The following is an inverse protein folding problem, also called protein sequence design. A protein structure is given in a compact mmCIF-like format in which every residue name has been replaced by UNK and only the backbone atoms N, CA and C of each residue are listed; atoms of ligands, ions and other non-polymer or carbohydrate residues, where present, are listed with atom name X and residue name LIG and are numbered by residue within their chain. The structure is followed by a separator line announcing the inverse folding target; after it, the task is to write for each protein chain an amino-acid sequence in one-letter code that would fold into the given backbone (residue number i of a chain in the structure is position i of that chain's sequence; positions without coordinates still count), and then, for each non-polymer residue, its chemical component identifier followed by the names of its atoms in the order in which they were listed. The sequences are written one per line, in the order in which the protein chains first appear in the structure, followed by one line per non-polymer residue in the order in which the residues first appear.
data_IF_519157401519
#
_entry.id   IF_519157401519
#
_cell.length_a   1.000
_cell.length_b   1.000
_cell.length_c   1.000
_cell.angle_alpha   90.00
_cell.angle_beta   90.00
_cell.angle_gamma   90.00
#
_symmetry.space_group_name_H-M   'P 1'
#
loop_
_entity.id
_entity.type
_entity.pdbx_description
1 polymer ?
#
# COMPACT_ATOMS: atom_id res chain seq x y z
N UNK A 1 -19.21 20.30 -9.22
CA UNK A 1 -17.60 20.39 -8.91
C UNK A 1 -17.13 19.38 -8.86
N UNK A 2 -16.20 18.53 -9.40
CA UNK A 2 -15.64 17.54 -9.30
C UNK A 2 -14.91 17.14 -8.44
N UNK A 3 -15.04 16.30 -7.82
CA UNK A 3 -15.23 16.00 -6.28
C UNK A 3 -13.65 14.80 -7.16
N UNK A 4 -12.13 15.33 -7.11
CA UNK A 4 -11.10 14.96 -7.54
C UNK A 4 -10.99 13.61 -6.42
N UNK A 5 -11.58 12.44 -6.80
CA UNK A 5 -11.06 11.26 -6.02
C UNK A 5 -10.33 10.31 -6.84
N UNK A 6 -8.69 11.14 -6.34
CA UNK A 6 -7.62 11.18 -7.20
C UNK A 6 -7.51 9.93 -6.82
N UNK A 7 -7.95 8.52 -7.50
CA UNK A 7 -7.42 7.12 -7.22
C UNK A 7 -6.01 7.21 -6.91
N UNK A 8 -6.18 6.61 -5.13
CA UNK A 8 -4.52 6.13 -4.89
C UNK A 8 -4.59 4.58 -4.87
N UNK A 9 -4.00 4.24 -5.95
CA UNK A 9 -4.08 2.78 -6.23
C UNK A 9 -2.94 2.35 -5.63
N UNK A 10 -2.16 3.22 -5.34
CA UNK A 10 -0.92 2.16 -4.46
C UNK A 10 -1.11 2.26 -2.95
N UNK A 11 -0.80 0.46 -2.88
CA UNK A 11 -1.09 0.81 -1.26
C UNK A 11 0.28 0.26 -0.28
N UNK A 12 0.43 0.67 0.68
CA UNK A 12 1.51 -0.30 1.74
C UNK A 12 0.99 -1.03 2.73
N UNK A 13 1.28 -2.53 3.05
CA UNK A 13 0.57 -3.34 3.31
C UNK A 13 2.07 -3.61 4.30
N UNK A 14 1.48 -4.33 5.15
CA UNK A 14 2.52 -5.04 6.40
C UNK A 14 1.54 -6.41 6.74
N UNK A 15 2.72 -7.13 6.33
CA UNK A 15 2.46 -8.25 6.42
C UNK A 15 3.10 -9.02 7.06
N UNK A 16 3.17 -9.99 8.47
CA UNK A 16 3.44 -10.27 9.70
C UNK A 16 3.64 -11.70 8.94
N UNK A 17 4.71 -12.37 9.87
CA UNK A 17 4.79 -14.21 9.77
C UNK A 17 3.63 -15.16 10.30
N UNK A 18 2.73 -14.29 10.44
CA UNK A 18 1.50 -15.17 10.56
C UNK A 18 0.54 -15.00 9.73
N UNK A 19 1.01 -14.20 8.44
CA UNK A 19 -0.22 -14.08 7.37
C UNK A 19 -1.08 -13.25 7.32
N UNK A 20 -1.27 -12.32 8.36
CA UNK A 20 -1.77 -11.07 8.76
C UNK A 20 -1.80 -9.91 7.62
N UNK A 21 -2.30 -9.16 7.19
CA UNK A 21 -2.01 -8.29 6.22
C UNK A 21 -2.93 -6.76 6.71
N UNK A 22 -2.26 -5.96 7.12
CA UNK A 22 -2.28 -4.83 7.60
C UNK A 22 -2.30 -3.47 6.34
N UNK A 23 -3.28 -2.44 6.08
CA UNK A 23 -3.09 -1.34 5.16
C UNK A 23 -2.41 -0.62 5.97
N UNK A 24 -1.30 0.20 5.71
CA UNK A 24 -0.31 1.35 6.13
C UNK A 24 -1.07 2.40 5.95
N UNK A 25 -1.27 2.59 4.21
CA UNK A 25 -1.22 3.76 3.53
C UNK A 25 -1.72 3.78 2.19
N UNK A 26 -1.94 4.67 1.67
CA UNK A 26 -2.23 5.01 0.36
C UNK A 26 -1.79 6.03 -0.60
N UNK A 27 -1.10 5.91 -1.52
CA UNK A 27 -0.32 6.59 -2.41
C UNK A 27 -0.66 7.05 -3.95
N UNK A 28 -0.23 7.91 -4.67
CA UNK A 28 -0.57 8.31 -5.84
C UNK A 28 -0.05 7.49 -6.74
N UNK A 29 1.52 7.42 -6.75
CA UNK A 29 2.45 6.72 -7.40
C UNK A 29 3.07 5.45 -6.41
N UNK A 30 3.44 4.45 -7.44
CA UNK A 30 4.50 3.37 -7.04
C UNK A 30 5.64 3.69 -6.28
N UNK A 31 6.69 5.00 -6.58
CA UNK A 31 7.49 5.25 -5.87
C UNK A 31 6.99 5.64 -4.49
N UNK A 32 6.14 6.75 -4.14
CA UNK A 32 6.30 6.84 -3.44
C UNK A 32 5.82 6.06 -1.66
N UNK A 33 4.96 4.91 -2.56
CA UNK A 33 4.56 3.77 -1.27
C UNK A 33 5.69 3.15 -1.19
N UNK A 34 6.46 3.19 -2.06
CA UNK A 34 7.99 2.02 -2.11
C UNK A 34 9.17 2.58 -0.79
N UNK A 35 9.30 4.29 -1.20
CA UNK A 35 9.61 5.20 -0.25
C UNK A 35 9.34 4.95 1.63
N UNK A 36 8.17 4.54 1.52
CA UNK A 36 7.28 4.03 2.47
C UNK A 36 7.72 2.90 3.01
N UNK A 37 7.37 2.21 2.35
CA UNK A 37 8.10 0.56 2.90
C UNK A 37 9.32 0.58 3.05
N UNK A 38 10.28 0.48 2.31
CA UNK A 38 11.59 0.55 2.39
C UNK A 38 11.89 1.63 4.28
N UNK A 39 11.72 2.52 4.04
CA UNK A 39 11.36 3.31 5.62
C UNK A 39 11.37 2.78 6.78
N UNK A 40 9.75 1.77 6.63
CA UNK A 40 9.19 1.09 7.80
C UNK A 40 9.97 0.07 7.84
N UNK A 41 10.34 -0.69 7.05
CA UNK A 41 11.27 -1.34 6.74
C UNK A 41 12.95 -1.53 7.65
N UNK A 42 13.18 -0.25 7.66
CA UNK A 42 15.06 -0.25 8.43
C UNK A 42 14.49 0.25 9.30
N UNK A 43 13.54 0.35 10.04
CA UNK A 43 12.67 0.07 11.56
C UNK A 43 12.27 -0.51 12.10
N UNK A 44 12.58 -1.73 11.48
CA UNK A 44 12.16 -3.05 11.57
C UNK A 44 13.32 -4.54 11.81
N UNK A 45 13.62 -5.47 12.37
CA UNK A 45 14.65 -6.71 11.85
C UNK A 45 14.00 -7.60 10.70
N UNK A 46 12.54 -7.45 9.97
CA UNK A 46 12.09 -8.27 8.98
C UNK A 46 11.79 -7.68 8.45
N UNK A 47 11.59 -7.86 6.97
CA UNK A 47 11.23 -7.53 5.85
C UNK A 47 10.28 -7.64 5.95
N UNK A 48 8.56 -6.45 6.11
CA UNK A 48 7.80 -6.37 6.74
C UNK A 48 6.47 -5.80 5.48
N UNK A 49 7.14 -5.13 5.19
CA UNK A 49 6.43 -4.39 4.23
C UNK A 49 6.09 -4.19 2.45
N UNK A 50 4.97 -4.60 2.21
CA UNK A 50 4.98 -4.60 0.69
C UNK A 50 4.03 -3.83 0.00
N UNK A 51 4.14 -3.09 -1.22
CA UNK A 51 3.54 -2.62 -1.58
C UNK A 51 2.53 -3.33 -3.19
N UNK A 52 1.39 -3.06 -2.84
CA UNK A 52 0.32 -3.52 -3.95
C UNK A 52 0.11 -2.53 -4.53
N UNK A 53 -0.49 -2.33 -5.93
CA UNK A 53 -1.39 -2.06 -6.52
C UNK A 53 -2.68 -2.34 -6.02
N UNK A 54 -4.11 -1.47 -6.21
CA UNK A 54 -5.18 -2.13 -6.35
C UNK A 54 -5.55 -1.82 -7.60
N UNK A 55 -6.29 -3.03 -8.18
CA UNK A 55 -6.83 -3.13 -8.99
C UNK A 55 -8.50 -2.59 -8.78
N UNK A 56 -8.47 -1.13 -9.42
CA UNK A 56 -9.73 -1.10 -9.70
C UNK A 56 -10.48 -1.50 -10.02
N UNK A 57 -10.73 -3.07 -9.21
CA UNK A 57 -11.48 -4.31 -9.30
C UNK A 57 -13.02 -3.24 -9.48
N UNK A 58 -13.60 -3.01 -10.72
CA UNK A 58 -14.57 -2.71 -11.36
C UNK A 58 -15.84 -3.47 -10.41
N UNK A 59 -16.70 -3.24 -9.54
CA UNK A 59 -17.66 -4.10 -8.67
C UNK A 59 -17.86 -5.15 -9.84
N UNK A 60 -17.42 -6.29 -10.04
CA UNK A 60 -18.39 -6.98 -10.22
C UNK A 60 -19.27 -7.86 -9.91
N UNK A 61 -20.57 -7.45 -10.00
CA UNK A 61 -22.03 -7.88 -9.41
C UNK A 61 -22.31 -9.29 -10.29
#
# INVERSE_FOLDING_TARGET
MSDGNAVLPWLVIRQDGNGNRYRVGRYATRTEAQEVADRLDDQGQEQLYVVERTAATGQAG
#
